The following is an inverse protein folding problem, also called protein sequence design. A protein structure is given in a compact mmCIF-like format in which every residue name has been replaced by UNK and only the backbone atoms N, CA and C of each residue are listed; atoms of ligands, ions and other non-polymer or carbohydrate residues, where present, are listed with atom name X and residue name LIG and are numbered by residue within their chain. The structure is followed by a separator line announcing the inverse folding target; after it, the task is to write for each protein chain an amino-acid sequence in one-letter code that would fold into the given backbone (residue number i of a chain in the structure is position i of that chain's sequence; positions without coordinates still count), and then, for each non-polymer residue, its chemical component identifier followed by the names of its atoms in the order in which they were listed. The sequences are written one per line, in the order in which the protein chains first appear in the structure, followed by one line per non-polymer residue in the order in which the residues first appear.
data_IF_088349183329
#
_entry.id   IF_088349183329
#
_cell.length_a   1.000
_cell.length_b   1.000
_cell.length_c   1.000
_cell.angle_alpha   90.00
_cell.angle_beta   90.00
_cell.angle_gamma   90.00
#
_symmetry.space_group_name_H-M   'P 1'
#
loop_
_entity.id
_entity.type
_entity.pdbx_description
1 polymer ?
#
# COMPACT_ATOMS: atom_id res chain seq x y z
N UNK A 1 20.29 -47.85 39.86
CA UNK A 1 19.97 -46.05 40.39
C UNK A 1 18.68 -45.79 40.34
N UNK A 2 17.97 -44.98 41.06
CA UNK A 2 16.32 -44.76 40.81
C UNK A 2 16.66 -43.17 39.97
N UNK A 3 16.13 -42.56 38.99
CA UNK A 3 16.50 -41.83 37.70
C UNK A 3 15.51 -40.67 38.72
N UNK A 4 15.96 -39.97 39.40
CA UNK A 4 15.42 -38.76 40.27
C UNK A 4 15.21 -37.45 39.58
N UNK A 5 13.81 -37.69 38.68
CA UNK A 5 13.10 -37.19 37.92
C UNK A 5 12.97 -35.79 38.44
N UNK A 6 12.75 -35.58 39.64
CA UNK A 6 12.80 -34.23 40.62
C UNK A 6 13.73 -33.46 40.59
N UNK A 7 15.14 -33.95 40.19
CA UNK A 7 16.30 -33.10 40.39
C UNK A 7 16.16 -32.15 39.05
N UNK A 8 16.00 -32.87 37.77
CA UNK A 8 15.62 -32.21 36.34
C UNK A 8 14.67 -31.50 36.44
N UNK A 9 13.74 -31.52 37.02
CA UNK A 9 12.57 -30.66 37.53
C UNK A 9 12.90 -29.51 37.75
N UNK A 10 13.64 -29.70 39.51
CA UNK A 10 13.66 -28.49 40.19
C UNK A 10 15.01 -27.45 39.21
N UNK A 11 16.04 -28.10 38.65
CA UNK A 11 16.97 -27.23 37.81
C UNK A 11 16.77 -26.92 36.64
N UNK A 12 15.17 -27.36 35.81
CA UNK A 12 14.62 -26.35 34.92
C UNK A 12 13.62 -25.23 35.57
N UNK A 13 13.41 -25.59 36.79
CA UNK A 13 12.54 -24.58 37.37
C UNK A 13 13.21 -23.16 37.91
N UNK A 14 14.56 -23.52 38.37
CA UNK A 14 15.94 -22.98 38.74
C UNK A 14 16.10 -21.88 37.47
N UNK A 15 16.54 -22.67 36.04
CA UNK A 15 16.88 -22.22 35.11
C UNK A 15 15.79 -20.67 34.55
N UNK A 16 14.36 -21.10 34.68
CA UNK A 16 13.52 -20.59 34.06
C UNK A 16 13.28 -19.17 34.99
N UNK A 17 13.29 -19.01 36.51
CA UNK A 17 13.41 -18.39 37.57
C UNK A 17 14.63 -17.25 37.26
N UNK A 18 15.63 -17.97 37.27
CA UNK A 18 16.91 -17.01 36.83
C UNK A 18 16.81 -16.20 35.43
N UNK A 19 16.51 -17.05 34.47
CA UNK A 19 16.10 -16.25 32.98
C UNK A 19 15.00 -15.32 33.37
N UNK A 20 14.08 -15.56 34.20
CA UNK A 20 12.94 -14.47 34.11
C UNK A 20 13.44 -13.22 34.97
N UNK A 21 14.93 -13.67 36.26
CA UNK A 21 15.21 -12.50 36.87
C UNK A 21 16.13 -11.74 36.26
N UNK A 22 16.96 -12.32 35.12
CA UNK A 22 17.61 -11.56 34.09
C UNK A 22 17.36 -10.64 33.64
N UNK A 23 15.79 -11.55 32.56
CA UNK A 23 15.64 -10.28 31.72
C UNK A 23 14.45 -9.09 32.49
N UNK A 24 14.08 -9.09 33.94
CA UNK A 24 13.34 -8.11 34.79
C UNK A 24 14.83 -7.11 35.30
N UNK A 25 15.97 -7.63 35.41
CA UNK A 25 16.82 -6.76 35.61
C UNK A 25 17.53 -5.77 34.19
N UNK A 26 17.22 -6.99 33.01
CA UNK A 26 18.05 -5.77 31.83
C UNK A 26 17.21 -4.85 31.45
N UNK A 27 15.58 -5.03 31.14
CA UNK A 27 14.28 -4.27 31.20
C UNK A 27 13.82 -3.97 31.55
N UNK A 28 14.10 -3.22 33.10
CA UNK A 28 13.39 -2.44 33.88
C UNK A 28 11.90 -1.62 33.01
N UNK A 29 11.27 -1.46 33.49
CA UNK A 29 9.70 -0.69 32.93
C UNK A 29 8.62 -1.92 31.82
N UNK A 30 9.19 -3.23 31.85
CA UNK A 30 7.86 -3.87 30.75
C UNK A 30 6.64 -4.79 31.67
N UNK A 31 6.83 -4.37 33.00
CA UNK A 31 5.95 -4.04 33.97
C UNK A 31 4.97 -3.21 33.91
N UNK A 32 5.24 -2.02 34.13
CA UNK A 32 5.15 -1.06 33.84
C UNK A 32 3.37 -0.53 33.50
N UNK A 33 2.97 -1.02 31.86
CA UNK A 33 2.33 -0.81 30.67
C UNK A 33 1.56 -2.06 30.42
N UNK A 34 0.44 -1.64 30.53
CA UNK A 34 -0.64 -3.11 30.50
C UNK A 34 -0.41 -3.60 28.85
N UNK A 35 -0.35 -3.20 28.36
CA UNK A 35 -0.33 -3.51 26.84
C UNK A 35 0.99 -4.16 26.74
N UNK A 36 2.11 -4.15 27.63
CA UNK A 36 3.78 -4.67 27.67
C UNK A 36 3.43 -5.80 28.50
N UNK A 37 2.64 -5.94 29.86
CA UNK A 37 2.13 -6.76 30.47
C UNK A 37 1.59 -7.87 29.63
N UNK A 38 0.61 -7.39 28.85
CA UNK A 38 -0.76 -8.92 27.85
C UNK A 38 0.60 -9.53 27.14
N UNK A 39 1.09 -8.75 26.50
CA UNK A 39 2.03 -9.67 25.38
C UNK A 39 3.26 -10.48 26.22
N UNK A 40 3.47 -10.14 27.58
CA UNK A 40 5.07 -10.93 28.16
C UNK A 40 4.09 -11.80 29.02
N UNK A 41 2.31 -11.69 29.37
CA UNK A 41 1.48 -13.15 30.14
C UNK A 41 1.23 -13.49 28.17
N UNK A 42 0.81 -13.74 26.92
CA UNK A 42 0.38 -14.43 25.68
C UNK A 42 2.25 -15.21 26.06
N UNK A 43 3.51 -14.51 26.08
CA UNK A 43 4.53 -15.10 25.34
C UNK A 43 4.58 -16.33 26.87
N UNK A 44 4.61 -15.63 27.93
CA UNK A 44 4.85 -16.63 28.55
C UNK A 44 3.78 -17.78 28.77
N UNK A 45 2.98 -17.81 28.49
CA UNK A 45 1.54 -19.09 28.14
C UNK A 45 2.04 -19.53 27.14
N UNK A 46 2.49 -19.03 26.02
CA UNK A 46 3.32 -19.63 24.91
C UNK A 46 4.08 -20.75 25.12
N UNK A 47 5.16 -19.98 26.23
CA UNK A 47 6.28 -20.47 26.27
C UNK A 47 5.96 -21.77 27.16
N UNK A 48 5.12 -21.88 27.91
CA UNK A 48 4.64 -23.31 29.05
C UNK A 48 4.42 -24.06 28.06
N UNK A 49 2.91 -24.10 27.32
CA UNK A 49 2.93 -24.82 26.24
C UNK A 49 3.62 -25.47 25.63
N UNK A 50 4.46 -25.09 25.24
CA UNK A 50 5.70 -25.45 24.28
C UNK A 50 6.63 -26.68 25.02
N UNK A 51 7.27 -26.11 26.61
CA UNK A 51 7.35 -26.48 27.63
C UNK A 51 7.04 -27.68 28.02
N UNK A 52 5.90 -27.85 28.35
CA UNK A 52 5.53 -28.90 28.68
C UNK A 52 5.01 -29.95 27.31
N UNK A 53 4.80 -29.42 26.09
CA UNK A 53 4.72 -30.33 25.33
C UNK A 53 5.98 -31.35 24.87
N UNK A 54 7.46 -30.80 25.10
CA UNK A 54 8.48 -31.10 25.32
C UNK A 54 8.61 -32.49 26.68
N UNK A 55 8.19 -32.32 27.60
CA UNK A 55 7.90 -33.21 28.81
C UNK A 55 6.90 -34.43 28.36
N UNK A 56 6.23 -34.28 27.69
CA UNK A 56 4.93 -35.69 27.39
C UNK A 56 5.25 -36.36 26.14
N UNK A 57 6.48 -35.46 25.12
CA UNK A 57 6.96 -36.58 24.35
C UNK A 57 7.96 -37.06 25.02
N UNK A 58 8.81 -37.17 25.86
CA UNK A 58 9.84 -38.36 26.49
C UNK A 58 9.54 -39.86 26.99
N UNK A 59 8.79 -39.84 26.09
CA UNK A 59 8.11 -41.27 26.36
C UNK A 59 8.71 -42.03 24.34
N UNK A 60 9.29 -41.60 23.69
CA UNK A 60 9.41 -42.17 22.44
C UNK A 60 11.18 -42.49 22.38
N UNK A 61 11.61 -43.12 21.48
CA UNK A 61 13.00 -43.59 21.62
C UNK A 61 13.92 -42.17 20.49
N UNK A 62 14.77 -41.79 21.45
CA UNK A 62 16.20 -40.61 21.63
C UNK A 62 16.09 -39.99 20.58
N UNK A 63 16.78 -40.96 19.42
CA UNK A 63 16.58 -40.37 18.29
C UNK A 63 15.27 -39.66 17.36
N UNK A 64 13.88 -40.04 17.80
CA UNK A 64 12.84 -39.17 17.53
C UNK A 64 12.52 -38.07 18.30
N UNK A 65 13.03 -37.79 19.48
CA UNK A 65 13.39 -36.14 20.34
C UNK A 65 14.48 -35.87 20.38
N UNK A 66 15.31 -35.75 19.81
CA UNK A 66 16.26 -34.83 18.96
C UNK A 66 15.75 -34.34 17.44
N UNK A 67 15.02 -34.99 16.81
CA UNK A 67 14.46 -34.41 15.43
C UNK A 67 13.56 -33.74 15.97
N UNK A 68 12.84 -34.07 16.75
CA UNK A 68 11.39 -33.15 17.09
C UNK A 68 12.23 -31.53 17.93
N UNK A 69 13.45 -31.91 18.78
CA UNK A 69 13.95 -30.66 19.22
C UNK A 69 14.53 -29.90 18.19
N UNK A 70 15.43 -30.29 17.15
CA UNK A 70 15.59 -30.08 16.11
C UNK A 70 14.65 -29.31 15.52
N UNK A 71 13.31 -29.74 14.92
CA UNK A 71 12.36 -29.03 14.18
C UNK A 71 11.87 -27.49 15.30
N UNK A 72 11.64 -27.85 16.11
CA UNK A 72 11.07 -26.80 17.19
C UNK A 72 12.27 -25.48 17.19
N UNK A 73 13.29 -25.85 17.29
CA UNK A 73 14.85 -24.85 17.54
C UNK A 73 14.64 -23.55 16.22
N UNK A 74 14.06 -24.88 14.61
CA UNK A 74 14.28 -24.07 13.31
C UNK A 74 13.18 -23.13 13.64
N UNK A 75 11.75 -23.84 13.73
CA UNK A 75 10.68 -23.19 13.90
C UNK A 75 10.72 -22.02 14.58
N UNK A 76 11.42 -22.24 16.13
CA UNK A 76 11.51 -20.97 17.15
C UNK A 76 12.50 -19.54 16.25
N UNK A 77 13.68 -20.51 15.40
CA UNK A 77 14.88 -19.53 14.84
C UNK A 77 13.47 -18.57 13.52
N UNK A 78 12.72 -19.27 12.85
CA UNK A 78 12.20 -18.76 11.48
C UNK A 78 11.32 -17.77 12.26
N UNK A 79 10.42 -17.96 13.58
CA UNK A 79 9.64 -17.04 14.14
C UNK A 79 10.28 -15.54 14.72
N UNK A 80 11.25 -15.83 14.84
CA UNK A 80 12.31 -14.99 15.73
C UNK A 80 13.02 -13.97 14.94
N UNK A 81 13.41 -14.50 13.56
CA UNK A 81 13.78 -14.04 12.13
C UNK A 81 12.30 -13.48 11.90
N UNK A 82 11.60 -13.30 11.47
CA UNK A 82 9.86 -13.03 10.59
C UNK A 82 10.27 -11.81 11.76
N UNK A 83 9.94 -12.22 13.27
CA UNK A 83 9.46 -10.84 14.07
C UNK A 83 10.61 -10.01 14.12
N UNK A 84 12.09 -10.11 14.12
CA UNK A 84 12.75 -9.45 14.35
C UNK A 84 13.30 -8.43 12.84
N UNK A 85 12.43 -9.07 12.16
CA UNK A 85 12.10 -8.59 10.02
C UNK A 85 10.73 -8.13 10.47
N UNK A 86 9.80 -7.78 11.28
CA UNK A 86 7.98 -7.71 10.65
C UNK A 86 7.94 -6.59 10.12
N UNK A 87 9.06 -5.51 10.54
CA UNK A 87 8.80 -4.13 10.12
C UNK A 87 9.12 -4.07 8.47
N UNK A 88 10.59 -4.25 8.31
CA UNK A 88 10.57 -4.97 6.60
C UNK A 88 10.43 -5.83 5.44
N UNK A 89 9.40 -6.93 6.50
CA UNK A 89 8.59 -8.01 5.63
C UNK A 89 7.11 -7.24 5.55
N UNK A 90 6.46 -6.35 6.42
CA UNK A 90 5.52 -5.32 6.49
C UNK A 90 6.06 -4.61 4.60
N UNK A 91 7.18 -4.18 5.20
CA UNK A 91 7.23 -3.09 3.51
C UNK A 91 7.63 -3.76 2.60
N UNK A 92 8.35 -5.21 2.50
CA UNK A 92 8.07 -6.55 1.08
C UNK A 92 7.06 -6.29 0.95
N UNK A 93 5.80 -6.65 1.89
CA UNK A 93 4.47 -7.08 1.58
C UNK A 93 3.56 -6.29 1.18
N UNK A 94 4.17 -5.12 1.61
CA UNK A 94 3.40 -4.07 0.82
C UNK A 94 3.43 -3.29 -0.22
N UNK A 95 4.99 -3.61 -0.88
CA UNK A 95 5.59 -3.56 -1.80
C UNK A 95 5.22 -4.35 -3.01
N UNK A 96 4.99 -5.43 -2.47
CA UNK A 96 4.71 -5.91 -3.76
C UNK A 96 3.29 -6.71 -3.61
N UNK A 97 1.98 -6.20 -2.92
CA UNK A 97 0.99 -6.33 -2.97
C UNK A 97 0.56 -5.07 -3.54
N UNK A 98 1.37 -3.76 -3.43
CA UNK A 98 1.14 -2.49 -4.29
C UNK A 98 1.38 -2.69 -5.84
N UNK A 99 2.66 -3.30 -5.95
CA UNK A 99 2.63 -3.91 -7.25
C UNK A 99 1.71 -5.23 -8.33
N UNK A 100 1.65 -5.67 -7.17
CA UNK A 100 0.53 -6.92 -7.61
C UNK A 100 -0.94 -6.28 -7.76
N UNK A 101 -1.29 -5.36 -7.03
CA UNK A 101 -2.50 -4.27 -7.28
C UNK A 101 -2.08 -3.25 -8.71
N UNK A 102 -1.44 -2.89 -8.54
CA UNK A 102 -1.11 -2.33 -9.89
C UNK A 102 -0.62 -2.71 -11.08
N UNK A 103 -0.84 -3.45 -11.04
CA UNK A 103 -0.51 -4.70 -12.34
C UNK A 103 -2.20 -5.04 -12.84
N UNK A 104 -3.43 -5.16 -11.77
CA UNK A 104 -4.50 -5.55 -11.21
C UNK A 104 -5.34 -4.52 -11.76
N UNK A 105 -5.31 -3.19 -11.05
CA UNK A 105 -5.84 -1.96 -11.31
C UNK A 105 -4.57 -0.88 -11.44
N UNK A 106 -4.25 -0.72 -12.75
CA UNK A 106 -3.40 0.85 -12.96
C UNK A 106 -3.42 1.84 -12.63
N UNK A 107 -4.80 2.21 -12.45
CA UNK A 107 -5.47 3.98 -13.00
C UNK A 107 -5.36 4.77 -11.57
N UNK A 108 -5.11 4.05 -10.06
CA UNK A 108 -4.63 4.42 -8.82
C UNK A 108 -3.55 5.26 -8.46
N UNK A 109 -3.76 6.32 -8.34
CA UNK A 109 -2.72 7.13 -8.00
C UNK A 109 -2.06 6.48 -6.38
N UNK A 110 -0.83 6.45 -6.40
CA UNK A 110 0.51 5.93 -5.68
C UNK A 110 0.88 7.46 -5.17
N UNK A 111 0.72 7.90 -3.69
CA UNK A 111 1.12 8.95 -3.33
C UNK A 111 2.85 8.11 -2.25
N UNK A 112 3.94 8.49 -2.85
CA UNK A 112 5.01 8.18 -2.17
C UNK A 112 5.78 8.87 -1.18
N UNK A 113 5.17 10.09 -1.32
CA UNK A 113 5.74 11.15 -0.56
C UNK A 113 5.31 12.21 -0.65
N UNK A 114 5.45 13.72 0.18
CA UNK A 114 4.18 14.47 0.06
C UNK A 114 4.15 15.48 -0.92
N UNK A 115 3.26 15.48 -1.90
CA UNK A 115 3.46 16.42 -3.12
C UNK A 115 3.85 15.35 -3.96
N UNK A 116 4.64 13.90 -4.12
CA UNK A 116 4.61 13.24 -5.10
C UNK A 116 3.91 11.87 -5.18
N UNK A 117 2.78 12.01 -7.01
CA UNK A 117 2.37 11.02 -7.13
C UNK A 117 3.05 10.45 -8.15
N UNK A 118 2.95 9.05 -7.81
CA UNK A 118 3.33 8.20 -8.85
C UNK A 118 1.99 7.16 -9.73
N UNK A 119 1.90 7.22 -10.81
CA UNK A 119 0.83 7.28 -11.94
C UNK A 119 1.40 5.41 -12.78
N UNK A 120 0.85 4.51 -12.51
CA UNK A 120 1.58 2.57 -12.81
C UNK A 120 0.90 3.85 -14.86
N UNK A 121 1.82 2.66 -15.80
CA UNK A 121 1.27 2.49 -17.07
C UNK A 121 0.02 1.41 -16.70
N UNK A 122 -0.70 1.86 -17.94
CA UNK A 122 -1.90 0.74 -18.08
C UNK A 122 -1.30 -0.62 -18.83
N UNK A 123 -1.96 -1.65 -18.99
CA UNK A 123 -2.16 -2.31 -20.11
C UNK A 123 -1.73 -2.16 -21.44
N UNK A 124 -3.08 -0.88 -21.89
CA UNK A 124 -2.96 -0.73 -22.93
C UNK A 124 -1.86 0.09 -23.40
N UNK A 125 -0.61 0.42 -22.67
CA UNK A 125 0.49 1.02 -22.90
C UNK A 125 0.82 3.09 -22.46
N UNK A 126 -0.53 3.47 -22.05
CA UNK A 126 -1.29 4.23 -21.52
C UNK A 126 -0.90 4.91 -20.04
N UNK A 127 -0.74 6.14 -19.78
CA UNK A 127 -0.84 6.36 -18.37
C UNK A 127 -1.73 7.04 -18.03
N UNK A 128 -2.63 6.33 -16.83
CA UNK A 128 -4.60 6.72 -16.06
C UNK A 128 -4.02 7.58 -14.99
N UNK A 129 -5.05 8.35 -14.68
CA UNK A 129 -5.01 8.37 -13.35
C UNK A 129 -6.43 9.02 -12.64
N UNK A 130 -6.87 8.45 -11.87
CA UNK A 130 -8.16 8.82 -11.24
C UNK A 130 -8.21 9.66 -10.15
N UNK A 131 -8.86 10.83 -10.40
CA UNK A 131 -8.74 12.04 -10.14
C UNK A 131 -10.25 12.31 -9.25
N UNK A 132 -10.38 13.14 -8.48
CA UNK A 132 -11.66 14.27 -8.08
C UNK A 132 -11.47 15.59 -8.52
N UNK A 133 -12.48 15.79 -9.39
CA UNK A 133 -12.80 16.86 -9.91
C UNK A 133 -13.66 17.55 -9.50
N UNK A 134 -13.99 18.69 -8.94
CA UNK A 134 -15.05 19.12 -8.26
C UNK A 134 -15.73 18.05 -7.27
N UNK A 135 -15.05 17.51 -6.47
CA UNK A 135 -15.94 16.48 -5.63
C UNK A 135 -16.28 14.84 -6.66
N UNK A 136 -16.34 14.96 -7.72
CA UNK A 136 -16.59 14.07 -8.66
C UNK A 136 -15.53 13.44 -9.23
N UNK A 137 -15.34 11.73 -8.91
CA UNK A 137 -14.32 10.93 -9.31
C UNK A 137 -14.68 10.68 -10.62
N UNK A 138 -13.31 11.44 -11.62
CA UNK A 138 -13.25 11.26 -13.10
C UNK A 138 -11.94 10.53 -13.41
N UNK A 139 -12.11 9.18 -14.00
CA UNK A 139 -10.93 8.76 -14.76
C UNK A 139 -10.26 9.73 -15.75
N UNK A 140 -8.89 9.88 -15.74
CA UNK A 140 -8.48 10.14 -17.21
C UNK A 140 -7.29 9.18 -17.51
N UNK A 141 -7.21 9.59 -19.28
CA UNK A 141 -5.65 9.42 -19.63
C UNK A 141 -4.94 10.35 -19.66
N UNK A 142 -3.47 10.12 -19.49
CA UNK A 142 -2.62 11.54 -19.59
C UNK A 142 -2.25 11.60 -21.35
N UNK A 143 -2.92 12.30 -21.48
CA UNK A 143 -2.22 12.85 -23.11
C UNK A 143 -1.06 14.00 -23.22
N UNK A 144 -0.23 14.23 -23.17
CA UNK A 144 1.16 15.36 -23.41
C UNK A 144 0.59 16.32 -24.50
N UNK A 145 -0.52 15.55 -25.98
CA UNK A 145 -0.93 16.26 -27.10
C UNK A 145 -1.91 16.73 -26.84
N UNK A 146 -2.70 16.60 -25.72
CA UNK A 146 -3.80 17.61 -25.41
C UNK A 146 -3.24 19.16 -24.55
N UNK A 147 -4.33 19.81 -25.47
CA UNK A 147 -3.16 21.29 -25.11
C UNK A 147 -4.01 21.57 -24.04
N UNK A 148 -5.72 21.46 -23.39
CA UNK A 148 -6.37 21.13 -22.29
C UNK A 148 -6.74 19.91 -21.94
N UNK A 149 -7.42 20.19 -20.65
CA UNK A 149 -7.82 18.64 -20.05
C UNK A 149 -9.44 18.39 -20.77
N UNK A 150 -9.43 17.36 -21.27
CA UNK A 150 -10.96 17.20 -22.53
C UNK A 150 -11.54 16.42 -21.65
N UNK A 151 -12.77 16.52 -21.60
CA UNK A 151 -14.09 15.78 -21.08
C UNK A 151 -14.59 15.35 -21.85
N UNK A 152 -15.18 13.82 -21.62
CA UNK A 152 -16.23 13.64 -22.67
C UNK A 152 -17.22 13.70 -21.84
N UNK A 153 -18.43 13.78 -22.67
CA UNK A 153 -19.92 14.40 -22.54
C UNK A 153 -20.45 13.85 -21.55
N UNK A 154 -20.52 12.46 -21.29
CA UNK A 154 -20.44 11.74 -20.13
C UNK A 154 -20.11 12.08 -18.55
N UNK A 155 -18.68 12.10 -18.62
CA UNK A 155 -18.20 12.89 -17.46
C UNK A 155 -18.30 14.79 -16.96
N UNK A 156 -18.76 15.26 -18.57
CA UNK A 156 -19.08 16.76 -18.06
C UNK A 156 -20.42 16.65 -17.25
N UNK A 157 -21.46 15.31 -18.40
CA UNK A 157 -22.62 15.70 -17.33
C UNK A 157 -23.18 15.20 -15.90
N UNK A 158 -21.98 14.38 -15.78
CA UNK A 158 -21.69 13.81 -13.66
C UNK A 158 -21.07 15.17 -12.94
N UNK A 159 -20.37 15.94 -13.46
CA UNK A 159 -19.59 17.47 -13.27
C UNK A 159 -20.58 18.34 -13.20
N UNK A 160 -22.31 17.84 -13.60
CA UNK A 160 -23.10 19.59 -13.34
C UNK A 160 -22.71 19.84 -14.56
N UNK A 161 -22.41 20.01 -15.87
CA UNK A 161 -22.72 20.64 -16.93
C UNK A 161 -24.10 20.10 -17.77
N UNK A 162 -24.62 21.61 -17.87
CA UNK A 162 -25.93 21.12 -19.18
C UNK A 162 -25.11 20.99 -20.45
N UNK A 163 -24.81 20.26 -20.72
CA UNK A 163 -24.35 19.74 -22.89
C UNK A 163 -25.22 20.53 -23.90
N UNK A 164 -26.46 21.31 -23.13
CA UNK A 164 -27.52 21.74 -24.39
C UNK A 164 -27.25 23.18 -24.10
N UNK A 165 -26.73 23.56 -23.23
CA UNK A 165 -26.40 24.95 -22.82
C UNK A 165 -24.72 25.57 -23.51
N UNK A 166 -24.20 24.47 -23.17
CA UNK A 166 -22.86 24.83 -24.02
C UNK A 166 -22.36 25.24 -25.58
N UNK A 167 -21.38 26.09 -25.40
CA UNK A 167 -21.22 26.52 -27.02
C UNK A 167 -19.80 25.66 -27.40
N UNK A 168 -20.32 24.86 -28.38
CA UNK A 168 -19.33 24.28 -29.23
C UNK A 168 -18.87 25.11 -30.51
N UNK A 169 -17.73 25.64 -30.12
CA UNK A 169 -17.30 26.73 -30.90
C UNK A 169 -15.96 26.87 -31.01
N UNK A 170 -15.27 26.18 -30.27
CA UNK A 170 -13.60 25.67 -30.34
C UNK A 170 -13.09 24.74 -31.33
N UNK A 171 -12.71 24.59 -32.41
CA UNK A 171 -11.98 23.88 -33.11
C UNK A 171 -10.89 23.10 -32.62
N UNK A 172 -11.08 21.71 -32.14
CA UNK A 172 -9.70 20.65 -32.10
C UNK A 172 -9.35 19.99 -32.67
N UNK A 173 -8.21 19.88 -33.45
CA UNK A 173 -7.84 19.13 -34.25
C UNK A 173 -7.12 17.52 -33.03
N UNK A 174 -7.85 16.38 -34.19
CA UNK A 174 -7.97 15.13 -33.63
C UNK A 174 -7.27 13.62 -34.56
N UNK A 175 -7.10 12.56 -34.72
CA UNK A 175 -6.39 11.84 -35.04
C UNK A 175 -7.78 11.52 -36.47
N UNK A 176 -9.05 11.42 -35.94
CA UNK A 176 -10.26 11.50 -37.14
C UNK A 176 -10.72 12.58 -37.55
N UNK A 177 -9.57 13.91 -37.44
CA UNK A 177 -10.00 14.98 -38.04
C UNK A 177 -10.10 16.04 -36.85
N UNK A 178 -10.67 17.31 -37.40
CA UNK A 178 -11.38 18.48 -36.43
C UNK A 178 -12.99 18.03 -36.07
N UNK A 179 -12.73 18.41 -34.84
CA UNK A 179 -13.85 18.38 -33.64
C UNK A 179 -14.18 19.97 -33.55
N UNK A 180 -15.66 19.45 -32.91
CA UNK A 180 -16.43 21.20 -32.19
C UNK A 180 -16.54 20.72 -30.52
N UNK A 181 -15.24 21.70 -29.60
CA UNK A 181 -15.40 21.02 -28.18
C UNK A 181 -15.96 22.69 -27.76
N UNK A 182 -16.68 22.59 -26.37
CA UNK A 182 -17.07 23.55 -25.62
C UNK A 182 -16.01 23.67 -24.54
N UNK A 183 -15.49 25.34 -24.29
CA UNK A 183 -14.48 25.70 -23.27
C UNK A 183 -15.18 25.41 -22.00
N UNK A 184 -14.74 25.14 -20.82
CA UNK A 184 -15.47 24.97 -19.35
C UNK A 184 -14.08 25.50 -18.61
N UNK A 185 -14.32 25.72 -17.21
CA UNK A 185 -13.10 25.91 -16.07
C UNK A 185 -13.61 24.63 -15.07
N UNK A 186 -12.77 23.98 -14.71
CA UNK A 186 -12.92 23.38 -13.51
C UNK A 186 -12.46 23.80 -12.47
N UNK A 187 -12.87 23.83 -11.19
CA UNK A 187 -12.74 24.62 -10.01
C UNK A 187 -11.35 24.03 -9.20
N UNK A 188 -11.39 23.13 -9.27
CA UNK A 188 -10.05 22.17 -8.53
C UNK A 188 -10.29 20.29 -9.10
N UNK A 189 -9.14 20.08 -9.41
CA UNK A 189 -8.56 18.56 -9.87
C UNK A 189 -7.56 18.32 -8.58
N UNK A 190 -8.09 17.35 -8.06
CA UNK A 190 -7.32 16.39 -6.69
C UNK A 190 -6.73 15.18 -7.59
N UNK A 191 -5.60 14.98 -7.40
CA UNK A 191 -4.82 13.48 -7.81
C UNK A 191 -4.17 13.22 -6.67
N UNK A 192 -4.43 12.57 -5.92
CA UNK A 192 -3.84 11.65 -4.69
C UNK A 192 -2.97 12.60 -3.79
N UNK A 193 -4.06 13.92 -3.40
CA UNK A 193 -3.41 15.29 -2.55
C UNK A 193 -2.82 16.20 -3.95
N UNK A 194 -2.71 16.39 -4.83
CA UNK A 194 -1.71 17.24 -5.34
C UNK A 194 -3.39 17.79 -6.34
N UNK A 195 -3.06 18.99 -5.64
CA UNK A 195 -4.66 19.96 -5.95
C UNK A 195 -4.12 21.35 -7.19
N UNK A 196 -4.65 21.01 -8.18
CA UNK A 196 -4.96 22.19 -9.00
C UNK A 196 -6.09 22.81 -9.27
N UNK A 197 -6.20 24.17 -9.19
CA UNK A 197 -6.98 24.50 -9.46
C UNK A 197 -7.14 25.86 -10.35
N UNK A 198 -8.54 26.05 -11.15
CA UNK A 198 -9.21 26.98 -12.17
C UNK A 198 -8.82 26.48 -13.38
N UNK A 199 -8.94 25.15 -13.53
CA UNK A 199 -8.18 24.03 -14.68
C UNK A 199 -8.70 24.43 -16.13
N UNK A 200 -8.45 24.91 -16.83
CA UNK A 200 -8.91 24.68 -18.46
C UNK A 200 -9.23 23.91 -18.69
N UNK A 201 -10.35 23.29 -19.57
CA UNK A 201 -11.20 22.15 -19.78
C UNK A 201 -12.10 22.64 -21.03
N UNK A 202 -11.99 21.08 -22.04
CA UNK A 202 -12.89 21.59 -22.72
C UNK A 202 -13.87 20.27 -22.80
N UNK A 203 -14.90 20.50 -23.42
CA UNK A 203 -16.38 19.33 -23.45
C UNK A 203 -16.45 18.75 -25.08
N UNK A 204 -15.89 17.70 -25.04
CA UNK A 204 -16.60 16.91 -26.62
C UNK A 204 -17.59 16.33 -26.02
N UNK A 205 -18.49 16.50 -27.58
CA UNK A 205 -19.65 15.91 -27.55
C UNK A 205 -19.67 14.08 -27.84
N UNK A 206 -18.83 14.25 -29.46
CA UNK A 206 -18.17 13.20 -29.77
C UNK A 206 -17.10 13.00 -30.01
N UNK A 207 -16.30 11.78 -30.36
CA UNK A 207 -14.92 11.65 -30.75
C UNK A 207 -13.80 11.57 -29.40
N UNK A 208 -14.31 10.98 -28.52
CA UNK A 208 -13.71 11.07 -27.33
C UNK A 208 -14.45 10.30 -26.76
N UNK A 209 -13.56 8.87 -26.62
CA UNK A 209 -13.43 7.25 -25.54
C UNK A 209 -13.71 7.43 -23.95
N UNK A 210 -12.32 8.65 -23.84
CA UNK A 210 -11.57 8.70 -22.02
C UNK A 210 -11.49 10.32 -22.06
N UNK A 211 -11.90 10.54 -20.96
CA UNK A 211 -11.47 11.98 -20.12
C UNK A 211 -9.72 11.97 -20.74
N UNK A 212 -9.35 13.15 -21.10
CA UNK A 212 -7.77 13.28 -21.14
C UNK A 212 -7.50 14.34 -19.83
N UNK A 213 -6.13 13.99 -19.65
CA UNK A 213 -5.57 15.41 -19.04
C UNK A 213 -4.32 15.67 -19.87
N UNK A 214 -4.42 17.07 -19.99
CA UNK A 214 -3.70 17.71 -20.81
C UNK A 214 -2.87 18.50 -20.06
N UNK A 215 -2.01 19.42 -21.00
CA UNK A 215 -1.09 20.24 -20.69
C UNK A 215 -1.32 21.55 -19.87
N UNK A 216 -2.83 21.90 -19.98
CA UNK A 216 -2.93 22.97 -18.88
C UNK A 216 -3.61 22.30 -16.99
N UNK A 217 -3.47 20.86 -16.97
CA UNK A 217 -3.26 20.79 -15.86
C UNK A 217 -1.69 20.30 -15.68
N UNK A 218 -1.13 20.07 -16.38
CA UNK A 218 0.55 19.20 -16.37
C UNK A 218 1.29 20.24 -16.18
N UNK A 219 1.08 21.34 -16.82
CA UNK A 219 2.13 22.74 -16.66
C UNK A 219 1.88 23.32 -15.54
N UNK A 220 0.59 23.27 -14.65
CA UNK A 220 0.41 23.75 -13.37
C UNK A 220 1.31 23.00 -12.21
N UNK A 221 1.54 21.70 -12.22
CA UNK A 221 2.67 20.90 -11.51
C UNK A 221 4.39 22.18 -11.70
N UNK A 222 4.97 21.25 -10.52
CA UNK A 222 6.37 21.81 -10.45
C UNK A 222 6.77 20.87 -11.57
N UNK A 223 6.55 20.03 -11.81
CA UNK A 223 7.05 19.31 -12.63
C UNK A 223 6.49 17.79 -12.96
N UNK A 224 6.67 16.85 -14.16
CA UNK A 224 6.76 15.45 -14.55
C UNK A 224 7.44 15.15 -15.08
N UNK A 225 7.90 13.49 -14.96
CA UNK A 225 8.27 12.76 -15.83
C UNK A 225 8.17 11.45 -15.82
N UNK A 226 8.43 10.91 -17.04
CA UNK A 226 8.20 9.77 -17.66
C UNK A 226 9.61 9.18 -16.94
N UNK A 227 9.11 8.06 -16.37
CA UNK A 227 10.23 7.25 -15.69
C UNK A 227 10.10 5.38 -16.32
N UNK A 228 10.23 5.06 -17.52
CA UNK A 228 9.95 4.09 -17.52
C UNK A 228 8.73 3.50 -17.28
N UNK A 229 7.85 2.68 -16.72
CA UNK A 229 6.45 2.47 -16.83
C UNK A 229 5.99 3.23 -15.75
N UNK A 230 6.39 4.51 -15.27
CA UNK A 230 5.84 5.30 -13.88
C UNK A 230 5.65 6.60 -14.60
N UNK A 231 4.72 7.33 -14.20
CA UNK A 231 4.89 8.96 -14.77
C UNK A 231 4.54 9.47 -12.93
N UNK A 232 5.92 10.56 -13.01
CA UNK A 232 5.69 10.91 -11.59
C UNK A 232 5.08 12.54 -11.79
N UNK A 233 4.40 12.34 -10.81
CA UNK A 233 3.65 14.07 -10.75
C UNK A 233 4.64 14.94 -9.31
N UNK A 234 4.86 16.51 -9.20
CA UNK A 234 5.14 16.87 -8.31
C UNK A 234 4.29 18.50 -8.05
N UNK A 235 3.96 18.44 -7.09
CA UNK A 235 3.00 19.81 -6.43
C UNK A 235 4.11 20.65 -6.36
#
# INVERSE_FOLDING_TARGET
MRDNRWTWAALVLLAVVALLFFLNSRFPGVLADEDRKMRLIYGLTWLTLILGSVIVGWRGPAGLALKQALAWLAIALILVVTYSYREDFMDLGGTLAQRAMGELVPSQPVETAPGVVYLARDLSGHFAADALVNGTHVHFMVDTGATDVALTASDAERLGFDLSKLAYTVPYSTANGTIMAARVTLDEIDIAGIKVRNVKASVSRDGLGQSLLGMSFLNELRGFEFQGNRLVLRE
#
